data_IF_877261892708
#
_entry.id   IF_877261892708
#
_cell.length_a   1.000
_cell.length_b   1.000
_cell.length_c   1.000
_cell.angle_alpha   90.00
_cell.angle_beta   90.00
_cell.angle_gamma   90.00
#
_symmetry.space_group_name_H-M   'P 1'
#
loop_
_entity.id
_entity.type
_entity.pdbx_description
1 polymer ?
#
# COMPACT_ATOMS: atom_id res chain seq x y z
N UNK A 1 24.51 61.93 -24.24
CA UNK A 1 24.78 60.85 -24.39
C UNK A 1 24.46 59.85 -22.59
N UNK A 2 24.07 58.94 -23.07
CA UNK A 2 23.63 57.92 -21.89
C UNK A 2 22.36 57.32 -21.65
N UNK A 3 21.50 56.38 -22.60
CA UNK A 3 20.66 55.47 -22.51
C UNK A 3 21.01 53.97 -22.63
N UNK A 4 19.91 53.50 -21.15
CA UNK A 4 19.65 51.86 -21.43
C UNK A 4 20.98 50.98 -20.68
N UNK A 5 20.42 50.21 -19.37
CA UNK A 5 20.94 49.48 -19.15
C UNK A 5 19.75 48.21 -19.43
N UNK A 6 20.73 47.60 -19.66
CA UNK A 6 20.34 45.72 -19.80
C UNK A 6 21.79 45.04 -18.87
N UNK A 7 21.04 44.31 -17.70
CA UNK A 7 20.07 43.30 -18.08
C UNK A 7 20.74 42.30 -17.35
N UNK A 8 20.89 41.60 -15.85
CA UNK A 8 21.75 40.94 -15.51
C UNK A 8 20.45 39.49 -15.41
N UNK A 9 21.01 38.82 -16.52
CA UNK A 9 20.64 37.53 -16.92
C UNK A 9 20.78 36.03 -15.44
N UNK A 10 20.60 35.61 -14.86
CA UNK A 10 20.06 35.13 -13.74
C UNK A 10 20.21 33.67 -14.58
N UNK A 11 21.19 32.99 -15.07
CA UNK A 11 20.84 31.95 -15.71
C UNK A 11 21.29 30.75 -14.40
N UNK A 12 19.69 30.75 -13.41
CA UNK A 12 19.15 29.20 -12.89
C UNK A 12 18.80 28.24 -13.79
N UNK A 13 19.89 27.56 -14.51
CA UNK A 13 19.47 26.07 -15.17
C UNK A 13 19.04 25.18 -14.21
N UNK A 14 18.06 24.87 -14.40
CA UNK A 14 17.13 23.94 -13.72
C UNK A 14 18.20 22.30 -13.79
N UNK A 15 18.41 22.40 -12.07
CA UNK A 15 18.63 20.88 -11.59
C UNK A 15 17.57 20.01 -11.85
N UNK A 16 17.76 18.60 -12.82
CA UNK A 16 17.75 17.52 -12.17
C UNK A 16 16.32 16.90 -12.23
N UNK A 17 15.46 16.94 -12.85
CA UNK A 17 14.34 16.05 -12.86
C UNK A 17 14.50 14.90 -13.80
N UNK A 18 15.49 14.65 -14.15
CA UNK A 18 15.56 13.23 -15.03
C UNK A 18 16.17 12.25 -14.22
N UNK A 19 15.31 11.51 -13.41
CA UNK A 19 15.85 10.64 -12.29
C UNK A 19 14.65 9.90 -12.42
N UNK A 20 14.60 8.69 -12.69
CA UNK A 20 14.23 6.97 -13.09
C UNK A 20 12.85 7.04 -13.74
N UNK A 21 13.14 7.06 -14.81
CA UNK A 21 12.10 6.80 -16.13
C UNK A 21 12.05 5.32 -16.66
N UNK A 22 12.86 3.90 -15.91
CA UNK A 22 12.70 2.75 -16.37
C UNK A 22 11.36 2.30 -15.70
N UNK A 23 10.35 2.28 -16.56
CA UNK A 23 8.98 1.80 -15.97
C UNK A 23 9.15 0.27 -16.26
N UNK A 24 8.12 -0.52 -15.52
CA UNK A 24 8.26 -2.14 -15.94
C UNK A 24 7.41 -1.94 -17.59
N UNK A 25 8.30 -2.94 -18.08
CA UNK A 25 7.81 -3.10 -19.38
C UNK A 25 6.72 -4.15 -19.78
N UNK A 26 5.57 -4.10 -20.25
CA UNK A 26 4.44 -4.69 -20.30
C UNK A 26 4.51 -5.38 -21.64
N UNK A 27 5.63 -5.13 -22.61
CA UNK A 27 5.64 -6.28 -23.60
C UNK A 27 5.53 -7.64 -23.81
N UNK A 28 4.81 -7.97 -24.58
CA UNK A 28 4.77 -9.53 -24.27
C UNK A 28 3.69 -10.15 -22.96
N UNK A 29 3.13 -8.92 -22.07
CA UNK A 29 1.86 -9.60 -20.93
C UNK A 29 1.19 -10.01 -22.23
N UNK A 30 0.59 -11.34 -20.92
CA UNK A 30 -0.30 -12.09 -21.34
C UNK A 30 -1.44 -12.28 -19.98
N UNK A 31 -2.25 -11.67 -20.23
CA UNK A 31 -3.26 -11.85 -18.44
C UNK A 31 -3.82 -13.69 -19.31
N UNK A 32 -3.32 -14.58 -17.68
CA UNK A 32 -4.15 -15.91 -17.32
C UNK A 32 -4.97 -16.01 -17.10
N UNK A 33 -5.13 -15.22 -15.58
CA UNK A 33 -6.78 -15.06 -15.03
C UNK A 33 -6.32 -14.24 -14.10
N UNK A 34 -7.66 -13.63 -13.76
CA UNK A 34 -7.97 -12.73 -12.80
C UNK A 34 -7.71 -13.10 -11.09
N UNK A 35 -7.13 -13.40 -9.96
CA UNK A 35 -7.08 -14.00 -8.88
C UNK A 35 -8.00 -13.41 -8.32
N UNK A 36 -8.08 -12.46 -8.12
CA UNK A 36 -9.60 -11.47 -7.60
C UNK A 36 -9.73 -10.44 -7.57
N UNK A 37 -11.12 -10.19 -7.38
CA UNK A 37 -11.97 -8.45 -7.76
C UNK A 37 -12.75 -8.14 -6.67
N UNK A 38 -12.16 -6.56 -6.61
CA UNK A 38 -13.14 -5.98 -5.67
C UNK A 38 -13.73 -5.11 -6.38
N UNK A 39 -15.03 -5.05 -6.68
CA UNK A 39 -16.10 -4.12 -7.14
C UNK A 39 -16.54 -3.17 -5.61
N UNK A 40 -16.39 -3.42 -4.43
CA UNK A 40 -16.66 -2.38 -3.51
C UNK A 40 -15.15 -1.23 -3.70
N UNK A 41 -13.60 -1.75 -3.33
CA UNK A 41 -12.43 -1.85 -3.54
C UNK A 41 -12.48 -0.80 -4.66
N UNK A 42 -12.94 -0.85 -5.96
CA UNK A 42 -12.30 -0.86 -7.07
C UNK A 42 -11.09 -1.39 -7.33
N UNK A 43 -11.09 -2.60 -7.45
CA UNK A 43 -9.44 -3.24 -7.67
C UNK A 43 -9.57 -4.40 -7.85
N UNK A 44 -8.42 -4.86 -8.02
CA UNK A 44 -8.44 -5.96 -9.16
C UNK A 44 -6.80 -6.96 -9.63
N UNK A 45 -6.91 -8.09 -9.11
CA UNK A 45 -5.61 -8.82 -8.90
C UNK A 45 -5.50 -9.61 -9.98
N UNK A 46 -4.34 -9.24 -10.96
CA UNK A 46 -4.28 -10.07 -12.15
C UNK A 46 -3.14 -11.25 -11.90
N UNK A 47 -3.19 -12.36 -12.25
CA UNK A 47 -1.97 -13.34 -12.45
C UNK A 47 -2.08 -13.47 -14.31
N UNK A 48 -0.83 -12.71 -14.52
CA UNK A 48 -0.34 -12.79 -16.15
C UNK A 48 0.79 -13.59 -16.23
N UNK A 49 1.27 -13.94 -17.44
CA UNK A 49 2.96 -14.08 -17.95
C UNK A 49 3.58 -12.89 -18.61
N UNK A 50 4.70 -12.75 -18.45
CA UNK A 50 5.81 -12.16 -19.72
C UNK A 50 6.54 -13.03 -19.81
N UNK A 51 6.56 -12.97 -21.62
CA UNK A 51 7.33 -13.71 -22.76
C UNK A 51 8.29 -12.46 -23.04
N UNK A 52 9.63 -12.37 -22.91
CA UNK A 52 10.61 -12.16 -23.87
C UNK A 52 11.13 -12.30 -24.57
N UNK A 53 11.39 -12.15 -26.08
CA UNK A 53 11.88 -12.97 -27.40
C UNK A 53 12.73 -13.76 -26.79
N UNK A 54 12.37 -14.79 -27.40
CA UNK A 54 13.34 -16.22 -27.02
C UNK A 54 13.60 -17.05 -25.62
N UNK A 55 13.14 -15.72 -24.03
CA UNK A 55 13.22 -16.23 -23.00
C UNK A 55 11.58 -17.73 -22.62
N UNK A 56 11.91 -17.86 -21.72
CA UNK A 56 10.67 -18.55 -20.94
C UNK A 56 10.00 -17.38 -20.10
N UNK A 57 8.78 -17.80 -20.44
CA UNK A 57 7.72 -17.10 -20.06
C UNK A 57 7.48 -16.95 -18.37
N UNK A 58 7.52 -16.07 -17.59
CA UNK A 58 7.59 -15.93 -16.27
C UNK A 58 6.88 -15.25 -15.88
N UNK A 59 6.20 -15.81 -14.97
CA UNK A 59 4.82 -14.88 -14.01
C UNK A 59 4.70 -14.17 -13.43
N UNK A 60 4.19 -12.81 -13.43
CA UNK A 60 3.73 -11.68 -12.94
C UNK A 60 2.33 -11.41 -12.28
N UNK A 61 2.16 -11.14 -11.08
CA UNK A 61 0.87 -10.37 -10.54
C UNK A 61 1.16 -8.82 -10.94
N UNK A 62 -0.16 -8.15 -11.35
CA UNK A 62 -0.44 -7.11 -11.87
C UNK A 62 -1.52 -6.51 -11.08
N UNK A 63 -1.66 -5.24 -9.66
CA UNK A 63 -2.41 -5.29 -8.91
C UNK A 63 -3.14 -3.53 -9.42
N UNK A 64 -4.31 -3.61 -9.62
CA UNK A 64 -5.00 -2.22 -9.80
C UNK A 64 -5.70 -1.79 -9.01
N UNK A 65 -5.55 -0.36 -8.76
CA UNK A 65 -6.28 -0.09 -7.86
C UNK A 65 -6.82 1.17 -8.05
N UNK A 66 -8.21 1.88 -8.37
CA UNK A 66 -8.36 3.62 -8.43
C UNK A 66 -8.01 4.18 -7.22
N UNK A 67 -7.57 5.32 -7.76
CA UNK A 67 -7.05 6.18 -6.63
C UNK A 67 -8.61 6.72 -6.36
N UNK A 68 -8.48 7.43 -4.94
CA UNK A 68 -9.19 8.00 -4.10
C UNK A 68 -9.48 9.63 -4.64
N UNK A 69 -10.57 10.26 -4.58
CA UNK A 69 -10.77 11.46 -5.06
C UNK A 69 -9.90 12.34 -4.03
N UNK A 70 -9.32 13.74 -4.49
CA UNK A 70 -8.43 14.75 -3.97
C UNK A 70 -9.71 15.90 -3.83
N UNK A 71 -9.87 16.38 -2.97
CA UNK A 71 -10.65 17.62 -2.74
C UNK A 71 -9.83 18.62 -3.22
N UNK A 72 -9.28 18.92 -3.59
CA UNK A 72 -8.22 20.51 -4.24
C UNK A 72 -8.53 20.02 -5.73
N UNK A 73 -8.78 18.83 -6.41
CA UNK A 73 -8.67 18.85 -7.53
C UNK A 73 -10.47 18.41 -7.69
N UNK A 74 -11.44 18.51 -7.54
CA UNK A 74 -12.80 18.72 -7.73
C UNK A 74 -12.82 19.92 -8.75
N UNK A 75 -12.43 21.14 -8.35
CA UNK A 75 -12.70 22.05 -9.06
C UNK A 75 -12.10 21.74 -10.45
N UNK A 76 -11.64 20.91 -10.62
CA UNK A 76 -11.14 20.50 -11.96
C UNK A 76 -11.59 19.54 -12.81
N UNK A 77 -12.46 18.07 -11.87
CA UNK A 77 -12.83 18.22 -12.57
C UNK A 77 -14.72 18.36 -13.19
N UNK A 78 -14.89 19.22 -11.97
CA UNK A 78 -16.10 19.62 -12.21
C UNK A 78 -16.30 21.04 -12.87
N UNK A 79 -15.75 21.48 -13.72
CA UNK A 79 -16.09 22.90 -14.74
C UNK A 79 -16.73 22.53 -15.60
N UNK A 80 -16.96 23.63 -16.17
CA UNK A 80 -17.93 23.83 -17.48
C UNK A 80 -17.44 23.08 -18.69
N UNK A 81 -16.31 22.48 -18.99
CA UNK A 81 -15.38 21.95 -19.93
C UNK A 81 -15.84 20.50 -19.66
N UNK A 82 -16.31 19.83 -18.34
CA UNK A 82 -16.42 18.40 -18.05
C UNK A 82 -17.45 17.43 -18.85
N UNK A 83 -16.72 16.62 -19.42
CA UNK A 83 -17.18 15.40 -20.37
C UNK A 83 -17.69 14.43 -19.11
N UNK A 84 -19.53 15.05 -19.89
CA UNK A 84 -20.54 14.34 -18.63
C UNK A 84 -21.57 13.50 -19.28
N UNK A 85 -21.64 12.19 -19.17
CA UNK A 85 -22.34 11.64 -20.36
C UNK A 85 -23.95 11.40 -19.69
N UNK A 86 -24.87 11.66 -19.69
CA UNK A 86 -26.03 11.46 -19.02
C UNK A 86 -26.50 9.48 -19.20
N UNK A 87 -26.99 9.02 -18.36
CA UNK A 87 -27.24 7.66 -17.93
C UNK A 87 -28.93 7.54 -18.02
N UNK A 88 -29.41 8.35 -16.59
CA UNK A 88 -30.64 8.21 -16.32
C UNK A 88 -30.81 9.70 -16.16
N UNK A 89 -32.21 10.40 -15.79
CA UNK A 89 -32.72 10.95 -15.13
C UNK A 89 -34.07 10.68 -14.19
N UNK A 90 -34.77 11.43 -13.60
CA UNK A 90 -35.76 10.41 -13.04
C UNK A 90 -35.59 11.85 -11.89
N UNK A 91 -37.08 13.54 -12.19
CA UNK A 91 -37.01 14.11 -11.31
C UNK A 91 -35.88 15.55 -11.05
N UNK A 92 -35.27 15.06 -9.63
CA UNK A 92 -34.00 16.06 -9.19
C UNK A 92 -32.65 15.40 -9.32
N UNK A 93 -32.61 13.91 -9.81
CA UNK A 93 -31.84 13.07 -9.53
C UNK A 93 -31.23 12.80 -10.84
N UNK A 94 -30.17 12.64 -11.25
CA UNK A 94 -29.68 12.47 -12.78
C UNK A 94 -28.05 11.67 -12.53
N UNK A 95 -27.95 10.53 -13.28
CA UNK A 95 -26.73 10.05 -12.51
C UNK A 95 -25.78 9.79 -14.40
N UNK A 96 -25.02 10.56 -14.17
CA UNK A 96 -23.57 10.16 -15.61
C UNK A 96 -22.76 9.56 -15.33
N UNK A 97 -22.34 9.39 -16.46
CA UNK A 97 -20.59 8.97 -16.69
C UNK A 97 -19.62 10.25 -16.64
N UNK A 98 -18.79 10.65 -15.86
CA UNK A 98 -17.66 11.30 -16.33
C UNK A 98 -16.57 10.82 -16.11
N UNK A 99 -15.92 11.73 -17.70
CA UNK A 99 -14.80 11.01 -17.83
C UNK A 99 -13.34 12.40 -17.64
N UNK A 100 -12.57 11.57 -16.77
CA UNK A 100 -12.09 12.74 -16.21
C UNK A 100 -10.69 12.96 -17.43
N UNK A 101 -9.75 14.24 -16.87
CA UNK A 101 -8.56 14.38 -18.05
C UNK A 101 -7.69 13.60 -17.71
N UNK A 102 -6.35 12.80 -18.09
CA UNK A 102 -5.92 12.02 -18.17
C UNK A 102 -4.93 12.43 -16.49
N UNK A 103 -4.70 13.68 -16.31
CA UNK A 103 -3.99 14.17 -15.01
C UNK A 103 -4.73 13.51 -13.61
N UNK A 104 -6.43 13.24 -13.88
CA UNK A 104 -7.19 13.19 -12.44
C UNK A 104 -7.50 11.30 -13.10
N UNK A 105 -7.43 10.76 -13.75
CA UNK A 105 -7.35 9.35 -14.08
C UNK A 105 -6.17 8.01 -13.73
N UNK A 106 -5.63 8.67 -12.73
CA UNK A 106 -4.28 7.65 -11.96
C UNK A 106 -4.89 6.72 -11.59
N UNK A 107 -4.59 5.10 -12.20
CA UNK A 107 -4.74 4.19 -11.26
C UNK A 107 -3.24 3.38 -10.35
N UNK A 108 -3.37 3.43 -9.64
CA UNK A 108 -2.02 3.23 -8.95
C UNK A 108 -1.65 0.78 -9.32
N UNK A 109 -0.99 0.92 -9.90
CA UNK A 109 -0.64 -0.20 -10.21
C UNK A 109 1.05 -0.75 -9.51
N UNK A 110 0.67 -1.92 -8.81
CA UNK A 110 1.56 -2.71 -8.49
C UNK A 110 1.96 -3.88 -9.29
N UNK A 111 3.08 -4.32 -9.37
CA UNK A 111 3.82 -5.34 -9.86
C UNK A 111 4.63 -6.17 -9.19
N UNK A 112 3.84 -7.40 -9.46
CA UNK A 112 5.16 -8.41 -8.24
C UNK A 112 5.66 -9.19 -9.88
N UNK A 113 6.99 -9.08 -10.20
CA UNK A 113 7.77 -9.79 -10.92
C UNK A 113 9.50 -9.91 -10.34
N UNK A 114 9.87 -11.34 -11.00
CA UNK A 114 9.11 -12.77 -10.88
C UNK A 114 7.83 -13.24 -10.13
N UNK A 115 6.44 -13.40 -10.47
CA UNK A 115 5.69 -14.00 -9.48
C UNK A 115 6.34 -14.92 -9.31
N UNK A 116 5.88 -15.34 -7.75
CA UNK A 116 6.21 -17.01 -7.38
C UNK A 116 4.99 -17.85 -7.61
N UNK A 117 4.34 -19.07 -7.10
CA UNK A 117 3.32 -19.76 -6.65
C UNK A 117 2.95 -19.34 -5.63
N UNK A 118 3.61 -18.97 -4.49
CA UNK A 118 3.61 -18.07 -2.90
C UNK A 118 2.60 -16.77 -3.41
N UNK A 119 2.99 -16.18 -4.45
CA UNK A 119 2.30 -14.85 -5.03
C UNK A 119 0.84 -15.09 -5.40
N UNK A 120 0.99 -15.84 -5.92
CA UNK A 120 0.06 -15.87 -7.21
C UNK A 120 -1.18 -16.77 -5.78
N UNK A 121 -0.61 -17.67 -4.92
CA UNK A 121 -1.74 -18.39 -4.31
C UNK A 121 -2.19 -16.78 -3.02
N UNK A 122 -1.13 -16.54 -2.49
CA UNK A 122 -1.39 -15.17 -2.03
C UNK A 122 -2.68 -13.87 -2.09
N UNK A 123 -3.03 -13.70 -3.80
CA UNK A 123 -3.69 -13.11 -4.35
C UNK A 123 -4.85 -13.40 -4.55
N UNK A 124 -4.52 -14.82 -5.18
CA UNK A 124 -6.18 -15.74 -5.57
C UNK A 124 -7.10 -15.57 -4.12
N UNK A 125 -8.35 -14.96 -4.88
CA UNK A 125 -9.40 -14.89 -4.06
C UNK A 125 -9.71 -16.46 -3.10
N UNK A 126 -9.45 -16.24 -1.90
CA UNK A 126 -9.41 -17.60 -1.12
C UNK A 126 -10.79 -17.57 -0.43
N UNK A 127 -11.56 -18.59 -0.55
CA UNK A 127 -12.90 -19.00 0.49
C UNK A 127 -12.42 -18.85 1.57
N UNK A 128 -12.80 -17.69 2.26
CA UNK A 128 -12.53 -17.20 3.76
C UNK A 128 -14.12 -18.51 4.76
N UNK A 129 -13.17 -18.93 5.44
CA UNK A 129 -14.31 -20.03 6.57
C UNK A 129 -14.34 -19.10 8.27
N UNK A 130 -15.35 -19.25 8.52
CA UNK A 130 -15.27 -18.76 9.97
C UNK A 130 -14.75 -19.82 10.63
N UNK A 131 -14.01 -19.95 11.56
CA UNK A 131 -13.58 -20.97 12.19
C UNK A 131 -13.67 -20.38 14.10
N UNK A 132 -14.31 -20.98 14.77
CA UNK A 132 -13.55 -21.25 16.25
C UNK A 132 -12.79 -22.31 17.14
N UNK A 133 -11.73 -21.06 17.30
CA UNK A 133 -10.70 -21.96 17.67
C UNK A 133 -10.74 -22.01 19.33
N UNK A 134 -11.17 -23.11 19.76
CA UNK A 134 -10.82 -23.08 21.66
C UNK A 134 -9.11 -23.20 22.23
N UNK A 135 -8.76 -23.05 23.40
CA UNK A 135 -7.28 -22.77 23.56
C UNK A 135 -6.73 -24.29 23.35
N UNK A 136 -7.83 -25.12 23.46
CA UNK A 136 -6.65 -26.46 23.13
C UNK A 136 -6.70 -26.86 21.97
N UNK A 137 -7.35 -25.96 21.03
CA UNK A 137 -7.34 -26.14 19.52
C UNK A 137 -6.00 -25.36 19.34
N UNK A 138 -6.06 -24.42 19.75
CA UNK A 138 -4.61 -23.29 19.46
C UNK A 138 -3.40 -23.94 19.94
N UNK A 139 -3.03 -24.74 21.29
CA UNK A 139 -2.12 -25.81 21.81
C UNK A 139 -1.49 -26.48 20.90
N UNK A 140 -2.93 -27.30 20.67
CA UNK A 140 -2.61 -28.95 19.64
C UNK A 140 -2.69 -28.92 18.03
N UNK A 141 -2.75 -27.98 17.77
CA UNK A 141 -2.86 -27.55 16.26
C UNK A 141 -2.42 -25.95 15.26
N UNK A 142 -2.81 -25.10 16.23
CA UNK A 142 -2.00 -23.98 15.75
C UNK A 142 -0.79 -23.55 16.00
N UNK A 143 -0.59 -23.52 17.10
CA UNK A 143 0.95 -23.53 17.74
C UNK A 143 1.87 -24.06 17.06
N UNK A 144 1.37 -25.78 16.96
CA UNK A 144 2.31 -26.62 16.75
C UNK A 144 2.67 -26.24 14.63
N UNK A 145 1.70 -25.64 14.42
CA UNK A 145 1.60 -25.27 12.55
C UNK A 145 2.25 -24.12 12.23
N UNK A 146 2.08 -23.25 13.59
CA UNK A 146 2.89 -21.89 13.11
C UNK A 146 4.11 -22.28 13.44
N UNK A 147 4.68 -22.66 14.44
CA UNK A 147 6.24 -23.30 14.52
C UNK A 147 6.71 -24.25 13.36
N UNK A 148 5.76 -24.86 12.89
CA UNK A 148 6.63 -25.83 11.76
C UNK A 148 6.68 -25.13 10.56
N UNK A 149 5.83 -24.02 10.29
CA UNK A 149 6.06 -22.94 8.92
C UNK A 149 7.38 -22.21 9.21
N UNK A 150 8.01 -21.96 10.46
CA UNK A 150 9.01 -21.00 10.03
C UNK A 150 8.84 -19.60 9.54
N UNK A 151 8.09 -19.12 9.28
CA UNK A 151 7.80 -17.68 8.93
C UNK A 151 8.90 -16.28 9.45
N UNK A 152 9.60 -15.66 8.33
CA UNK A 152 10.44 -14.87 9.27
C UNK A 152 9.76 -13.79 9.20
N UNK A 153 10.38 -13.01 10.12
CA UNK A 153 9.89 -11.71 10.73
C UNK A 153 10.90 -10.81 10.60
N UNK A 154 12.48 -11.18 10.27
CA UNK A 154 13.05 -10.27 9.94
C UNK A 154 13.20 -9.00 9.14
N UNK A 155 12.12 -8.29 8.55
CA UNK A 155 11.78 -6.95 8.21
C UNK A 155 11.30 -6.50 9.50
N UNK A 156 10.53 -6.82 10.57
CA UNK A 156 10.58 -6.49 11.59
C UNK A 156 11.45 -6.21 12.65
N UNK A 157 12.52 -6.83 12.68
CA UNK A 157 13.64 -6.84 13.02
C UNK A 157 14.58 -5.44 12.73
N UNK A 158 14.41 -6.03 11.32
CA UNK A 158 15.39 -4.51 10.50
C UNK A 158 14.74 -2.89 10.96
N UNK A 159 13.37 -2.65 11.52
CA UNK A 159 12.83 -1.91 11.71
C UNK A 159 13.31 -1.50 12.92
N UNK A 160 13.28 -2.48 14.01
CA UNK A 160 13.40 -2.19 15.50
C UNK A 160 15.14 -1.78 15.73
N UNK A 161 16.07 -2.51 14.83
CA UNK A 161 17.23 -2.32 14.71
C UNK A 161 17.85 -1.02 14.02
N UNK A 162 16.62 -0.35 13.33
CA UNK A 162 16.98 0.60 12.53
C UNK A 162 17.64 0.64 11.54
N UNK A 163 18.38 -0.57 10.48
CA UNK A 163 18.39 -1.10 9.83
C UNK A 163 18.08 -0.55 8.08
N UNK A 164 16.56 -0.71 8.41
CA UNK A 164 15.45 0.29 7.19
C UNK A 164 14.00 0.89 8.31
N UNK A 165 13.66 1.65 6.85
CA UNK A 165 12.74 2.48 7.17
C UNK A 165 12.85 3.42 8.54
N UNK A 166 14.07 3.38 9.22
CA UNK A 166 14.62 4.25 10.07
C UNK A 166 14.17 5.52 10.18
N UNK A 167 14.35 6.28 8.94
CA UNK A 167 13.68 8.10 8.48
C UNK A 167 12.32 8.00 8.63
N UNK A 168 11.15 7.06 8.54
CA UNK A 168 9.76 6.87 8.44
C UNK A 168 9.31 6.98 10.10
N UNK A 169 10.02 6.60 11.09
CA UNK A 169 9.49 6.57 12.17
C UNK A 169 9.23 8.41 12.87
N UNK A 170 7.72 7.80 13.55
CA UNK A 170 7.06 9.00 13.72
C UNK A 170 7.13 8.91 15.44
N UNK A 171 7.17 7.93 15.99
CA UNK A 171 7.42 8.62 17.37
C UNK A 171 7.91 6.42 17.70
N UNK A 172 8.83 6.75 18.82
CA UNK A 172 9.50 5.68 19.38
C UNK A 172 9.60 5.72 21.23
N UNK A 173 8.89 4.75 21.66
CA UNK A 173 9.48 4.54 23.03
C UNK A 173 10.51 3.29 23.15
N UNK A 174 12.22 3.78 23.63
CA UNK A 174 13.11 2.54 23.33
C UNK A 174 13.01 1.84 25.11
N UNK A 175 12.43 1.66 25.63
CA UNK A 175 12.32 0.70 26.46
C UNK A 175 12.41 -0.75 26.12
N UNK A 176 13.21 -1.68 26.11
CA UNK A 176 13.55 -3.05 25.49
C UNK A 176 11.89 -3.92 26.05
N UNK A 177 11.04 -3.52 26.90
CA UNK A 177 10.52 -4.32 27.31
C UNK A 177 8.76 -3.94 27.30
N UNK A 178 8.64 -2.98 27.69
CA UNK A 178 7.61 -1.79 27.90
C UNK A 178 7.39 -0.49 26.48
N UNK A 179 8.18 -0.77 25.63
CA UNK A 179 8.73 0.38 24.54
C UNK A 179 8.01 -0.56 23.27
N UNK A 180 8.07 0.63 22.45
CA UNK A 180 7.36 0.47 20.83
C UNK A 180 7.72 1.64 19.79
N UNK A 181 7.79 1.08 18.68
CA UNK A 181 7.98 2.68 17.56
C UNK A 181 6.32 2.16 16.75
N UNK A 182 6.04 3.43 16.25
CA UNK A 182 5.25 3.87 15.35
C UNK A 182 5.42 4.59 14.03
N UNK A 183 4.98 4.02 13.15
CA UNK A 183 6.04 4.24 11.92
C UNK A 183 4.38 3.79 10.53
N UNK A 184 4.51 4.99 9.79
CA UNK A 184 3.22 4.78 8.70
C UNK A 184 3.25 3.47 8.01
N UNK A 185 1.70 3.00 8.20
CA UNK A 185 1.69 1.56 7.07
C UNK A 185 1.70 1.98 5.69
N UNK A 186 2.32 0.86 5.39
CA UNK A 186 2.83 0.53 3.33
C UNK A 186 1.73 0.99 2.68
N UNK A 187 0.46 0.98 3.12
CA UNK A 187 -1.03 1.12 2.82
C UNK A 187 -1.19 2.47 2.62
N UNK A 188 -0.90 3.59 3.49
CA UNK A 188 -1.09 5.04 3.76
C UNK A 188 -0.02 5.94 3.21
N UNK A 189 -0.65 6.72 1.62
CA UNK A 189 0.66 7.55 1.24
C UNK A 189 1.09 9.04 1.61
N UNK A 190 0.87 8.91 2.75
CA UNK A 190 0.83 10.18 4.24
C UNK A 190 0.29 11.71 3.39
N UNK A 191 -0.51 11.39 2.13
CA UNK A 191 -0.71 13.05 1.38
C UNK A 191 -2.40 13.27 2.21
N UNK A 192 -3.01 12.53 3.09
CA UNK A 192 -4.02 12.79 3.73
C UNK A 192 -4.17 12.52 5.15
N UNK A 193 -5.22 12.96 6.38
CA UNK A 193 -5.22 12.02 6.95
C UNK A 193 -6.60 11.26 7.02
N UNK A 194 -7.59 11.13 6.47
CA UNK A 194 -8.49 10.58 6.26
C UNK A 194 -8.27 9.14 5.66
N UNK A 195 -7.34 8.33 5.57
CA UNK A 195 -6.83 7.11 5.75
C UNK A 195 -6.17 6.75 6.56
N UNK A 196 -5.55 7.91 6.98
CA UNK A 196 -4.45 7.66 8.18
C UNK A 196 -4.10 6.20 8.80
N UNK A 197 -2.86 5.96 8.52
CA UNK A 197 -2.74 4.53 8.79
C UNK A 197 -1.27 4.30 9.37
N UNK A 198 -1.35 4.14 10.87
CA UNK A 198 -0.02 3.86 11.46
C UNK A 198 -0.02 2.41 12.33
N UNK A 199 1.30 1.72 12.11
CA UNK A 199 2.06 0.00 12.82
C UNK A 199 3.08 0.49 14.10
N UNK A 200 2.44 0.41 15.13
CA UNK A 200 3.01 0.09 16.24
C UNK A 200 3.86 -1.19 16.50
N UNK A 201 4.81 -1.30 16.56
CA UNK A 201 5.57 -2.55 16.58
C UNK A 201 6.53 -2.83 18.15
N UNK A 202 6.34 -3.32 19.20
CA UNK A 202 7.03 -3.44 20.37
C UNK A 202 8.42 -4.07 20.32
N UNK A 203 8.88 -3.43 21.28
CA UNK A 203 10.43 -3.68 21.37
C UNK A 203 11.05 -4.94 21.70
N UNK A 204 9.74 -5.51 22.65
CA UNK A 204 9.55 -7.06 23.27
C UNK A 204 9.85 -8.16 21.99
N UNK A 205 10.90 -8.98 22.48
CA UNK A 205 10.58 -10.29 21.47
C UNK A 205 10.07 -11.19 22.03
N UNK A 206 9.55 -11.83 21.26
CA UNK A 206 8.38 -13.46 21.62
C UNK A 206 7.24 -13.51 21.91
N UNK A 207 6.68 -12.12 21.45
CA UNK A 207 4.86 -11.79 21.77
C UNK A 207 4.81 -12.11 20.31
N UNK A 208 4.19 -13.63 20.22
CA UNK A 208 3.78 -14.19 18.41
C UNK A 208 2.24 -13.80 18.32
N UNK A 209 1.38 -13.66 19.63
CA UNK A 209 -0.46 -13.24 19.08
C UNK A 209 -0.85 -12.37 20.08
N UNK A 210 -2.18 -12.66 20.27
CA UNK A 210 -3.20 -12.17 21.19
C UNK A 210 -3.01 -13.17 22.55
N UNK A 211 -2.61 -14.82 21.63
CA UNK A 211 -2.59 -15.92 23.22
C UNK A 211 -1.64 -15.39 23.82
N UNK A 212 -0.35 -15.09 23.49
CA UNK A 212 0.43 -14.82 24.54
C UNK A 212 0.05 -13.65 25.28
N UNK A 213 -0.28 -13.13 25.39
CA UNK A 213 -0.93 -11.72 26.69
C UNK A 213 -0.84 -11.92 27.08
N UNK A 214 -0.62 -11.60 28.52
CA UNK A 214 -0.82 -11.89 30.36
C UNK A 214 -0.94 -10.28 30.75
N UNK A 215 -1.13 -10.38 32.13
CA UNK A 215 -0.98 -9.39 33.23
C UNK A 215 0.37 -8.81 32.85
N UNK A 216 1.20 -9.51 33.08
CA UNK A 216 2.28 -8.72 32.42
C UNK A 216 2.93 -7.55 31.63
N UNK A 217 1.65 -7.92 30.31
CA UNK A 217 2.19 -6.62 29.21
C UNK A 217 0.72 -5.73 28.84
N UNK A 218 0.62 -5.55 30.09
CA UNK A 218 -0.55 -4.67 30.51
C UNK A 218 0.57 -2.90 30.24
N UNK A 219 1.55 -2.57 30.92
CA UNK A 219 2.40 -1.64 30.79
C UNK A 219 2.50 -1.32 29.30
N UNK A 220 3.23 -2.22 28.51
CA UNK A 220 3.17 -2.40 27.54
C UNK A 220 2.14 -1.79 26.08
N UNK A 221 0.61 -2.32 26.26
CA UNK A 221 0.01 -2.15 25.89
C UNK A 221 -1.32 -1.05 26.33
N UNK A 222 -0.52 -0.25 27.19
CA UNK A 222 -1.31 1.32 28.29
C UNK A 222 -0.01 2.09 27.12
N UNK A 223 1.01 2.03 27.06
CA UNK A 223 2.11 2.52 26.56
C UNK A 223 1.87 3.25 25.13
N UNK A 224 1.25 1.56 24.27
CA UNK A 224 1.25 2.18 22.70
C UNK A 224 0.07 2.68 22.69
N UNK A 225 -1.28 2.36 23.56
CA UNK A 225 -2.27 3.10 23.81
C UNK A 225 -2.72 5.09 23.95
N UNK A 226 -1.78 5.05 24.88
CA UNK A 226 -1.24 6.64 25.49
C UNK A 226 -0.83 7.15 24.52
N UNK A 227 0.72 6.74 24.16
CA UNK A 227 1.56 7.87 23.62
C UNK A 227 1.62 7.76 22.29
N UNK A 228 1.14 6.67 21.42
CA UNK A 228 0.45 6.49 20.11
C UNK A 228 -0.41 7.47 19.55
N UNK A 229 -1.72 8.36 20.56
CA UNK A 229 -2.70 8.83 20.60
C UNK A 229 -1.90 10.32 19.63
#
# INVERSE_FOLDING_TARGET
>A
GGQGGPGAQGGAQGGDEAALTVGFDLRGFRVERVLQDSARSKTVFIHGQIADDGAEAKDVVIILEKTPFQTETLSLLLNKDADLRLHVKNDIYSTYSLYPPPTLNEIKTTVVYPATEKHITKYLRQEVYLVHESEDDYKTITAPYLESKAFSIQWVYNILEKKAEADQIVYENPDAQNGFLLIPDLKWNQKQLDDLYLVAICHRRGIKSLRDLTSEHLPLLQNILQEGQ
#
